data_IF_189307223378
#
_entry.id   IF_189307223378
#
_cell.length_a   1.000
_cell.length_b   1.000
_cell.length_c   1.000
_cell.angle_alpha   90.00
_cell.angle_beta   90.00
_cell.angle_gamma   90.00
#
_symmetry.space_group_name_H-M   'P 1'
#
loop_
_entity.id
_entity.type
_entity.pdbx_description
1 polymer ?
#
# COMPACT_ATOMS: atom_id res chain seq x y z
N UNK A 1 -3.13 -13.30 9.33
CA UNK A 1 -5.08 -13.66 8.43
C UNK A 1 -5.11 -13.24 7.44
N UNK A 2 -4.61 -12.52 6.92
CA UNK A 2 -4.86 -12.93 4.77
C UNK A 2 -4.77 -14.42 4.87
N UNK A 3 -3.63 -14.88 4.96
CA UNK A 3 -3.03 -16.63 4.59
C UNK A 3 -3.27 -17.34 5.04
N UNK A 4 -4.59 -17.36 6.32
CA UNK A 4 -5.25 -18.49 6.92
C UNK A 4 -6.57 -18.94 6.36
N UNK A 5 -6.23 -20.53 5.74
CA UNK A 5 -7.67 -21.12 5.31
C UNK A 5 -8.38 -21.04 6.87
N UNK A 6 -9.48 -19.81 6.20
CA UNK A 6 -10.50 -19.64 6.76
C UNK A 6 -11.60 -18.69 5.88
N UNK A 7 -12.75 -17.65 6.12
CA UNK A 7 -13.66 -17.65 5.62
C UNK A 7 -13.30 -16.21 5.26
N UNK A 8 -13.15 -15.45 3.75
CA UNK A 8 -12.82 -14.25 3.40
C UNK A 8 -10.72 -13.90 4.05
N UNK A 9 -10.05 -14.87 3.69
CA UNK A 9 -8.76 -15.35 3.89
C UNK A 9 -8.32 -15.97 2.61
N UNK A 10 -7.05 -16.70 3.11
CA UNK A 10 -6.62 -18.15 1.98
C UNK A 10 -5.86 -17.24 1.25
N UNK A 11 -5.05 -15.76 1.34
CA UNK A 11 -4.05 -15.39 0.20
C UNK A 11 -2.69 -16.53 0.23
N UNK A 12 -2.08 -16.74 -0.45
CA UNK A 12 -0.74 -16.56 -0.73
C UNK A 12 0.31 -15.14 -0.53
N UNK A 13 0.64 -15.04 0.49
CA UNK A 13 1.29 -13.96 1.29
C UNK A 13 2.65 -14.51 0.64
N UNK A 14 3.12 -12.99 0.08
CA UNK A 14 4.71 -13.15 -0.20
C UNK A 14 5.51 -11.70 1.10
N UNK A 15 6.13 -11.70 1.61
CA UNK A 15 6.96 -10.97 2.41
C UNK A 15 8.02 -10.49 1.72
N UNK A 16 8.53 -9.13 1.26
CA UNK A 16 9.50 -8.39 0.60
C UNK A 16 10.05 -7.66 1.48
N UNK A 17 11.39 -7.32 1.15
CA UNK A 17 12.28 -6.41 2.09
C UNK A 17 13.84 -5.80 1.19
N UNK A 18 14.14 -4.94 1.88
CA UNK A 18 15.35 -4.67 1.31
C UNK A 18 15.97 -5.71 0.80
N UNK A 19 16.38 -6.78 1.76
CA UNK A 19 17.25 -7.94 1.50
C UNK A 19 16.87 -9.43 0.45
N UNK A 20 15.67 -8.54 0.03
CA UNK A 20 15.39 -9.61 -0.77
C UNK A 20 15.43 -9.55 -2.33
N UNK A 21 15.91 -10.13 -2.88
CA UNK A 21 16.25 -10.68 -3.98
C UNK A 21 15.37 -10.33 -5.13
N UNK A 22 15.44 -9.34 -6.45
CA UNK A 22 14.53 -9.32 -7.10
C UNK A 22 13.16 -8.83 -6.58
N UNK A 23 12.58 -7.98 -6.09
CA UNK A 23 11.37 -7.74 -5.73
C UNK A 23 10.46 -7.50 -6.65
N UNK A 24 10.68 -7.25 -8.05
CA UNK A 24 10.16 -6.93 -9.07
C UNK A 24 9.53 -8.25 -9.56
N UNK A 25 10.27 -9.62 -9.55
CA UNK A 25 9.39 -10.83 -9.75
C UNK A 25 8.10 -11.20 -8.80
N UNK A 26 8.42 -10.55 -7.84
CA UNK A 26 7.00 -11.19 -6.76
C UNK A 26 6.36 -10.01 -6.78
N UNK A 27 6.27 -8.46 -7.26
CA UNK A 27 5.63 -7.47 -7.30
C UNK A 27 4.45 -8.06 -8.29
N UNK A 28 5.20 -8.33 -9.44
CA UNK A 28 4.58 -8.38 -11.23
C UNK A 28 3.75 -9.74 -10.93
N UNK A 29 3.99 -10.92 -9.80
CA UNK A 29 2.80 -11.65 -9.86
C UNK A 29 1.50 -11.79 -8.69
N UNK A 30 1.80 -10.65 -7.77
CA UNK A 30 0.87 -10.11 -7.09
C UNK A 30 -0.09 -9.68 -7.72
N UNK A 31 -1.61 -10.37 -7.13
CA UNK A 31 -2.80 -9.29 -7.41
C UNK A 31 -2.89 -8.40 -6.42
N UNK A 32 -2.57 -8.30 -5.09
CA UNK A 32 -2.14 -7.19 -4.94
C UNK A 32 -1.23 -7.50 -3.78
N UNK A 33 -1.22 -5.97 -4.31
CA UNK A 33 0.30 -5.43 -3.20
C UNK A 33 0.41 -4.15 -2.27
N UNK A 34 0.67 -4.28 -1.26
CA UNK A 34 0.65 -3.72 -0.27
C UNK A 34 2.39 -2.81 0.09
N UNK A 35 2.51 -2.22 -0.02
CA UNK A 35 3.80 -1.58 -0.21
C UNK A 35 4.05 -0.22 0.89
N UNK A 36 4.94 -0.27 2.17
CA UNK A 36 5.04 0.04 2.98
C UNK A 36 6.82 0.56 3.31
N UNK A 37 7.86 1.00 2.54
CA UNK A 37 8.75 0.96 2.51
C UNK A 37 9.59 2.38 2.90
N UNK A 38 8.80 3.53 2.80
CA UNK A 38 9.44 4.85 3.35
C UNK A 38 10.72 5.04 2.13
N UNK A 39 10.15 4.85 0.97
CA UNK A 39 11.24 5.14 -0.56
C UNK A 39 9.90 6.00 -1.61
N UNK A 40 10.26 7.02 -1.26
CA UNK A 40 9.16 7.61 -2.40
C UNK A 40 9.15 7.31 -3.71
N UNK A 41 8.05 6.90 -4.20
CA UNK A 41 7.88 6.50 -5.74
C UNK A 41 8.56 5.46 -6.29
N UNK A 42 8.96 4.39 -5.70
CA UNK A 42 9.20 2.92 -5.78
C UNK A 42 8.87 2.55 -6.17
N UNK A 43 7.83 2.01 -5.88
CA UNK A 43 6.34 1.24 -7.29
C UNK A 43 6.21 1.90 -8.42
N UNK A 44 6.24 1.29 -9.41
CA UNK A 44 6.29 2.32 -10.33
C UNK A 44 5.33 1.10 -11.53
N UNK A 45 4.51 1.04 -12.75
CA UNK A 45 3.81 0.50 -13.80
C UNK A 45 4.58 -1.01 -14.20
N UNK A 46 5.87 -0.93 -14.19
CA UNK A 46 6.65 -1.82 -14.69
C UNK A 46 7.30 -2.63 -13.80
N UNK A 47 6.72 -2.62 -12.37
CA UNK A 47 6.99 -3.41 -11.33
C UNK A 47 5.46 -4.17 -10.97
N UNK A 48 4.55 -4.16 -11.41
CA UNK A 48 2.67 -4.77 -10.97
C UNK A 48 2.57 -5.11 -12.43
N UNK A 49 1.71 -5.86 -12.32
CA UNK A 49 0.58 -6.87 -13.38
C UNK A 49 -0.61 -5.80 -13.23
N UNK A 50 -0.57 -6.35 -14.67
CA UNK A 50 -1.87 -5.38 -15.21
C UNK A 50 -3.16 -5.54 -14.70
N UNK A 51 -3.74 -4.71 -14.00
CA UNK A 51 -5.18 -5.35 -13.04
C UNK A 51 -4.84 -5.16 -11.72
N UNK A 52 -3.44 -5.18 -11.00
CA UNK A 52 -3.20 -5.22 -9.99
C UNK A 52 -4.01 -4.11 -8.88
N UNK A 53 -4.21 -4.67 -7.77
CA UNK A 53 -4.52 -3.41 -6.86
C UNK A 53 -3.20 -3.41 -5.89
N UNK A 54 -3.04 -2.07 -5.63
CA UNK A 54 -1.95 -0.95 -4.92
C UNK A 54 -2.69 -0.20 -3.26
N UNK A 55 -2.29 -0.99 -2.54
CA UNK A 55 -2.38 -0.24 -1.19
C UNK A 55 -0.93 0.50 -0.72
N UNK A 56 -0.93 1.69 -0.69
CA UNK A 56 0.15 2.19 -0.43
C UNK A 56 -0.01 2.98 1.08
N UNK A 57 0.86 2.71 1.72
CA UNK A 57 0.89 2.99 3.05
C UNK A 57 1.97 4.04 3.67
N UNK A 58 2.99 4.07 2.00
CA UNK A 58 4.12 4.87 2.10
C UNK A 58 3.56 6.23 2.63
N UNK A 59 4.06 7.12 3.09
CA UNK A 59 3.77 8.56 3.81
C UNK A 59 5.58 9.33 3.32
N UNK A 60 5.67 10.11 2.66
CA UNK A 60 6.69 10.27 2.61
C UNK A 60 6.72 12.13 2.54
N UNK A 61 7.67 12.74 2.77
CA UNK A 61 7.57 14.52 2.99
C UNK A 61 8.63 14.35 1.99
N UNK A 62 8.25 15.08 0.61
CA UNK A 62 9.57 15.75 -0.14
C UNK A 62 9.37 17.24 -0.78
N UNK A 63 10.30 17.91 -0.71
CA UNK A 63 10.53 19.37 -1.51
C UNK A 63 10.03 19.57 -2.39
N UNK A 64 8.92 21.17 -2.30
CA UNK A 64 8.08 21.30 -3.50
C UNK A 64 8.19 22.21 -3.63
N UNK A 65 7.93 23.21 -4.69
CA UNK A 65 7.75 24.80 -5.01
C UNK A 65 6.25 25.11 -5.04
N UNK A 66 6.31 25.44 -3.56
CA UNK A 66 4.15 25.45 -2.80
C UNK A 66 4.59 26.19 -1.94
N UNK A 67 3.49 26.86 -1.20
CA UNK A 67 3.57 27.40 -0.04
C UNK A 67 3.87 27.27 1.29
N UNK A 68 3.68 25.39 1.27
CA UNK A 68 4.55 24.62 2.52
C UNK A 68 6.13 24.72 2.33
N UNK A 69 6.66 24.72 1.24
CA UNK A 69 7.60 24.23 0.86
C UNK A 69 7.80 22.69 0.83
N UNK A 70 6.71 21.78 0.99
CA UNK A 70 6.75 20.46 0.38
C UNK A 70 5.49 19.93 0.26
N UNK A 71 5.96 18.73 -0.32
CA UNK A 71 4.51 17.87 -0.69
C UNK A 71 4.50 16.39 0.20
N UNK A 72 3.48 15.79 -0.09
CA UNK A 72 3.04 14.41 0.69
C UNK A 72 3.06 13.62 -0.81
N UNK A 73 3.96 12.29 -0.70
CA UNK A 73 4.06 11.10 -1.59
C UNK A 73 4.00 9.89 -1.38
N UNK A 74 3.52 8.74 -1.99
CA UNK A 74 3.93 7.47 -1.39
C UNK A 74 4.59 6.86 -1.67
N UNK A 75 5.02 5.81 -1.77
CA UNK A 75 6.10 4.75 -1.97
C UNK A 75 5.45 3.99 -3.51
N UNK A 76 4.10 4.32 -3.61
CA UNK A 76 4.08 4.48 -5.11
C UNK A 76 3.97 5.68 -6.10
N UNK A 77 4.81 5.34 -7.40
CA UNK A 77 4.53 6.37 -8.24
C UNK A 77 2.73 6.77 -9.14
N UNK A 78 2.02 7.52 -8.29
CA UNK A 78 0.86 7.48 -8.29
C UNK A 78 0.73 7.66 -10.41
N UNK A 79 1.05 8.35 -10.95
CA UNK A 79 1.36 8.42 -11.93
C UNK A 79 1.25 7.50 -13.01
N UNK A 80 2.26 6.72 -12.64
CA UNK A 80 2.84 5.68 -13.29
C UNK A 80 1.72 4.57 -13.03
N UNK A 81 1.90 3.90 -11.79
CA UNK A 81 0.97 2.90 -11.66
C UNK A 81 -0.82 3.53 -11.63
N UNK A 82 -1.45 4.21 -11.83
CA UNK A 82 -2.78 4.55 -11.94
C UNK A 82 -3.21 4.34 -13.51
N UNK A 83 -2.75 4.22 -14.08
CA UNK A 83 -2.64 3.43 -15.63
C UNK A 83 -2.31 2.20 -15.93
N UNK A 84 -2.13 1.46 -15.02
CA UNK A 84 -2.69 -0.21 -15.29
C UNK A 84 -2.87 -0.66 -13.81
N UNK A 85 -3.20 -0.02 -12.89
CA UNK A 85 -3.63 -0.77 -11.49
C UNK A 85 -5.13 -0.49 -11.38
N UNK A 86 -5.80 -1.54 -11.41
CA UNK A 86 -7.29 -1.74 -11.28
C UNK A 86 -7.69 -0.88 -10.06
N UNK A 87 -7.28 -0.69 -8.65
CA UNK A 87 -7.65 0.12 -7.91
C UNK A 87 -5.96 0.17 -7.30
N UNK A 88 -5.81 1.64 -6.65
CA UNK A 88 -5.06 2.24 -5.95
C UNK A 88 -5.41 3.16 -4.78
N UNK A 89 -4.94 3.39 -4.02
CA UNK A 89 -5.26 4.06 -2.65
C UNK A 89 -4.08 5.56 -3.04
N UNK A 90 -4.29 6.78 -2.83
CA UNK A 90 -4.03 7.76 -2.54
C UNK A 90 -3.43 8.07 -1.56
N UNK A 91 -2.10 8.98 -1.73
CA UNK A 91 -1.08 9.60 -0.64
C UNK A 91 -1.32 11.09 -1.22
N UNK A 92 -1.68 11.83 -0.07
CA UNK A 92 -2.54 11.79 1.11
C UNK A 92 -3.94 11.27 0.92
N UNK A 93 -4.58 11.06 1.97
CA UNK A 93 -6.29 10.58 1.91
C UNK A 93 -6.38 9.54 1.35
N UNK A 94 -5.56 8.28 1.75
CA UNK A 94 -5.59 6.74 1.05
C UNK A 94 -6.02 6.09 2.43
N UNK A 95 -4.77 5.60 3.05
CA UNK A 95 -4.56 4.75 4.36
C UNK A 95 -4.83 5.31 5.59
N UNK A 96 -4.27 6.67 5.31
CA UNK A 96 -4.26 7.50 6.16
C UNK A 96 -5.73 7.34 7.88
N UNK A 97 -6.81 7.75 6.56
CA UNK A 97 -7.95 7.82 7.32
C UNK A 97 -8.32 6.38 7.52
N UNK A 98 -8.49 5.73 6.84
CA UNK A 98 -8.80 4.27 7.18
C UNK A 98 -7.93 3.78 8.65
N UNK A 99 -7.41 3.83 8.64
CA UNK A 99 -6.07 2.91 9.51
C UNK A 99 -6.99 3.91 11.18
N UNK A 100 -7.17 5.25 11.08
CA UNK A 100 -7.83 5.93 12.20
C UNK A 100 -9.66 5.13 12.18
N UNK A 101 -10.03 4.79 11.26
CA UNK A 101 -11.51 4.34 10.95
C UNK A 101 -11.13 2.88 11.37
N UNK A 102 -10.53 2.44 11.27
CA UNK A 102 -10.32 0.45 11.44
C UNK A 102 -9.63 0.51 13.19
N UNK A 103 -9.03 1.48 13.85
CA UNK A 103 -8.76 1.85 15.65
C UNK A 103 -9.96 2.29 15.44
N UNK A 104 -10.83 2.96 15.60
CA UNK A 104 -11.89 3.40 15.83
C UNK A 104 -12.81 1.58 16.34
N UNK A 105 -13.19 1.43 15.30
CA UNK A 105 -14.03 0.09 15.18
C UNK A 105 -13.26 -0.89 15.86
N UNK A 106 -12.29 -1.39 15.67
CA UNK A 106 -11.25 -2.64 16.66
C UNK A 106 -11.63 -2.29 18.14
N UNK A 107 -11.21 -0.57 18.47
CA UNK A 107 -11.65 -0.76 19.70
C UNK A 107 -12.95 -0.65 20.34
N UNK A 108 -13.78 -0.33 19.95
CA UNK A 108 -15.21 -0.84 20.38
C UNK A 108 -15.36 -2.58 19.96
N UNK A 109 -15.16 -3.20 19.27
CA UNK A 109 -14.92 -4.91 19.07
C UNK A 109 -14.77 -5.42 20.02
N UNK A 110 -13.02 -4.94 20.54
CA UNK A 110 -12.35 -5.38 21.65
C UNK A 110 -12.89 -5.02 22.86
N UNK A 111 -13.66 -3.88 23.25
CA UNK A 111 -14.67 -4.04 24.47
C UNK A 111 -15.82 -4.66 24.29
N UNK A 112 -16.65 -4.70 22.93
CA UNK A 112 -17.77 -5.99 23.37
C UNK A 112 -17.41 -7.29 23.62
N UNK A 113 -15.82 -7.65 23.56
CA UNK A 113 -15.70 -8.85 23.61
C UNK A 113 -14.80 -9.14 25.01
N UNK A 114 -14.54 -8.25 25.90
CA UNK A 114 -14.44 -8.56 27.37
C UNK A 114 -15.71 -9.59 28.27
#
# INVERSE_FOLDING_TARGET
LTSMKMDGANATTTICHSGTPNIQYHTKTADVIIVALGVPSFLDQEMIKKDAVVIDVGINRIDADNQKGYKLVGDADWQSIEKKASAATPVPGGVGPMTIAMLAENTVEAAENI
#
